data_IF_672422782541
#
_entry.id   IF_672422782541
#
_cell.length_a   1.000
_cell.length_b   1.000
_cell.length_c   1.000
_cell.angle_alpha   90.00
_cell.angle_beta   90.00
_cell.angle_gamma   90.00
#
_symmetry.space_group_name_H-M   'P 1'
#
loop_
_entity.id
_entity.type
_entity.pdbx_description
1 polymer ?
#
# COMPACT_ATOMS: atom_id res chain seq x y z
N UNK A 1 5.64 15.84 -59.01
CA UNK A 1 5.09 16.33 -57.69
C UNK A 1 4.76 15.43 -57.16
N UNK A 2 5.64 14.90 -56.26
CA UNK A 2 4.89 13.94 -55.15
C UNK A 2 4.33 14.95 -53.55
N UNK A 3 2.96 14.25 -53.41
CA UNK A 3 2.24 14.82 -52.40
C UNK A 3 2.94 14.30 -51.06
N UNK A 4 2.99 14.68 -50.32
CA UNK A 4 3.50 14.03 -49.00
C UNK A 4 1.78 13.99 -48.00
N UNK A 5 1.99 13.18 -47.97
CA UNK A 5 0.74 12.54 -46.93
C UNK A 5 1.16 12.42 -45.42
N UNK A 6 1.14 13.57 -44.46
CA UNK A 6 1.91 13.54 -43.43
C UNK A 6 0.85 12.70 -42.29
N UNK A 7 1.00 11.45 -41.83
CA UNK A 7 -0.33 11.09 -40.98
C UNK A 7 0.34 11.43 -39.85
N UNK A 8 -0.20 12.16 -38.92
CA UNK A 8 -0.33 12.74 -37.62
C UNK A 8 -0.83 11.29 -36.72
N UNK A 9 -0.07 10.91 -36.08
CA UNK A 9 -0.04 9.90 -34.89
C UNK A 9 -0.34 10.62 -33.42
N UNK A 10 -1.37 10.35 -33.12
CA UNK A 10 -2.21 11.27 -31.81
C UNK A 10 -1.41 10.41 -31.02
N UNK A 11 -0.62 11.01 -30.24
CA UNK A 11 -0.20 9.97 -28.76
C UNK A 11 -0.91 10.85 -27.79
N UNK A 12 -2.06 9.58 -27.03
CA UNK A 12 -2.19 9.75 -25.93
C UNK A 12 -1.38 9.95 -24.52
N UNK A 13 -0.96 10.97 -24.09
CA UNK A 13 0.16 10.59 -22.60
C UNK A 13 -1.13 10.69 -21.06
N UNK A 14 -1.48 9.33 -21.41
CA UNK A 14 -1.49 9.02 -19.93
C UNK A 14 -0.51 9.81 -19.03
N UNK A 15 -0.91 10.74 -18.66
CA UNK A 15 -0.39 11.44 -17.22
C UNK A 15 -0.73 10.44 -15.87
N UNK A 16 0.03 9.46 -15.26
CA UNK A 16 -0.13 8.87 -14.31
C UNK A 16 0.04 10.29 -12.56
N UNK A 17 -1.02 10.23 -12.51
CA UNK A 17 -1.65 11.37 -11.43
C UNK A 17 -0.61 10.35 -10.47
N UNK A 18 0.62 11.22 -9.68
CA UNK A 18 1.60 10.77 -8.82
C UNK A 18 0.78 11.39 -7.40
N UNK A 19 -0.02 11.27 -6.97
CA UNK A 19 -0.79 11.67 -5.48
C UNK A 19 0.45 11.86 -4.79
N UNK A 20 0.32 12.96 -4.19
CA UNK A 20 1.26 13.42 -3.45
C UNK A 20 0.86 13.01 -1.80
N UNK A 21 2.03 12.62 -1.34
CA UNK A 21 2.00 12.40 0.15
C UNK A 21 1.77 13.57 0.97
N UNK A 22 0.83 13.53 1.90
CA UNK A 22 0.74 14.64 2.80
C UNK A 22 2.48 15.26 3.66
N UNK A 23 2.66 16.37 4.01
CA UNK A 23 3.75 16.92 3.88
C UNK A 23 4.07 16.06 5.78
N UNK A 24 3.02 16.54 6.35
CA UNK A 24 3.34 15.91 7.58
C UNK A 24 3.85 14.31 7.80
N UNK A 25 3.13 13.27 7.05
CA UNK A 25 3.52 11.80 6.75
C UNK A 25 4.67 11.81 5.99
N UNK A 26 5.14 12.37 5.36
CA UNK A 26 6.17 12.69 4.80
C UNK A 26 7.35 13.11 5.78
N UNK A 27 7.37 13.73 6.81
CA UNK A 27 8.23 14.37 7.97
C UNK A 27 8.59 13.44 8.23
N UNK A 28 7.52 12.56 8.65
CA UNK A 28 7.51 11.21 10.17
C UNK A 28 8.45 9.86 9.56
N UNK A 29 8.40 9.53 7.74
CA UNK A 29 8.42 9.02 7.37
C UNK A 29 10.60 8.94 7.20
N UNK A 30 10.76 10.03 6.91
CA UNK A 30 11.96 10.60 6.58
C UNK A 30 12.52 10.28 7.59
N UNK A 31 11.99 10.07 8.85
CA UNK A 31 12.61 9.89 10.23
C UNK A 31 13.06 8.38 10.24
N UNK A 32 12.48 7.44 9.84
CA UNK A 32 12.44 5.86 10.06
C UNK A 32 14.12 5.58 9.07
N UNK A 33 14.44 4.17 9.69
CA UNK A 33 15.66 3.97 8.41
C UNK A 33 14.84 3.54 7.29
N UNK A 34 15.70 3.01 6.13
CA UNK A 34 15.29 2.87 4.82
C UNK A 34 13.89 1.63 4.80
N UNK A 35 14.50 0.22 5.81
CA UNK A 35 13.18 -0.63 5.57
C UNK A 35 12.56 -0.57 6.06
N UNK A 36 12.39 0.10 7.55
CA UNK A 36 11.09 0.42 8.37
C UNK A 36 10.34 1.65 7.58
N UNK A 37 10.86 2.48 6.59
CA UNK A 37 10.24 3.45 6.12
C UNK A 37 8.94 2.77 4.88
N UNK A 38 10.26 1.88 4.08
CA UNK A 38 9.03 1.26 2.85
C UNK A 38 7.84 0.59 3.61
N UNK A 39 7.94 -0.44 4.50
CA UNK A 39 6.97 -0.92 5.19
C UNK A 39 6.02 0.12 5.42
N UNK A 40 5.90 1.19 6.28
CA UNK A 40 5.62 1.92 7.02
C UNK A 40 4.55 2.97 5.85
N UNK A 41 5.36 3.41 4.75
CA UNK A 41 4.87 3.82 3.43
C UNK A 41 3.86 2.92 2.61
N UNK A 42 3.51 1.38 2.74
CA UNK A 42 3.11 0.74 2.05
C UNK A 42 1.86 0.23 2.84
N UNK A 43 2.11 0.08 4.54
CA UNK A 43 1.06 0.34 5.40
C UNK A 43 -0.12 1.12 5.05
N UNK A 44 0.83 3.09 4.93
CA UNK A 44 -0.18 3.59 5.02
C UNK A 44 -1.03 3.94 3.68
N UNK A 45 -0.24 3.56 2.64
CA UNK A 45 -1.25 3.46 1.54
C UNK A 45 -2.14 2.64 1.27
N UNK A 46 -2.01 1.02 1.76
CA UNK A 46 -2.71 -0.11 1.96
C UNK A 46 -4.21 0.61 2.98
N UNK A 47 -4.56 1.10 4.22
CA UNK A 47 -5.01 1.57 4.56
C UNK A 47 -5.86 2.78 3.66
N UNK A 48 -5.10 3.68 3.16
CA UNK A 48 -6.03 5.01 2.25
C UNK A 48 -6.82 4.09 1.06
N UNK A 49 -6.17 3.35 0.13
CA UNK A 49 -6.92 2.73 -0.50
C UNK A 49 -8.33 1.63 -0.33
N UNK A 50 -7.88 1.15 0.89
CA UNK A 50 -9.21 0.21 1.67
C UNK A 50 -10.19 1.14 1.77
N UNK A 51 -9.69 2.39 2.35
CA UNK A 51 -10.93 3.40 3.07
C UNK A 51 -11.16 3.80 1.52
N UNK A 52 -10.75 4.25 0.46
CA UNK A 52 -11.54 5.07 -0.94
C UNK A 52 -11.84 4.27 -1.70
N UNK A 53 -11.36 2.63 -1.52
CA UNK A 53 -12.13 1.95 -2.30
C UNK A 53 -13.65 0.99 -2.34
N UNK A 54 -14.75 1.93 -1.19
CA UNK A 54 -15.75 1.96 -1.49
C UNK A 54 -16.26 0.08 -0.09
N UNK A 55 -15.07 -0.02 0.31
CA UNK A 55 -15.06 -1.74 0.78
C UNK A 55 -15.87 -1.35 1.99
N UNK A 56 -16.21 -0.19 2.57
CA UNK A 56 -16.77 -0.04 3.91
C UNK A 56 -15.80 -0.04 5.31
N UNK A 57 -14.97 -0.51 4.97
CA UNK A 57 -13.85 -0.83 5.75
C UNK A 57 -13.27 0.99 5.90
N UNK A 58 -12.77 1.31 7.45
CA UNK A 58 -12.43 2.17 7.88
C UNK A 58 -10.51 1.94 8.45
N UNK A 59 -9.66 1.70 8.18
CA UNK A 59 -8.73 0.66 8.22
C UNK A 59 -8.07 2.44 9.58
N UNK A 60 -7.74 1.45 10.63
CA UNK A 60 -6.94 2.53 11.57
C UNK A 60 -5.72 1.84 11.47
N UNK A 61 -5.41 0.71 11.79
CA UNK A 61 -4.27 -0.07 11.56
C UNK A 61 -3.59 -1.48 10.34
N UNK A 62 -2.52 -0.97 10.53
CA UNK A 62 -1.76 -1.76 9.39
C UNK A 62 -0.70 -2.77 10.09
N UNK A 63 -0.48 -4.36 9.95
CA UNK A 63 0.53 -4.57 10.40
C UNK A 63 0.60 -6.18 9.74
N UNK A 64 2.57 -5.56 8.71
CA UNK A 64 2.19 -6.57 7.96
C UNK A 64 3.10 -8.12 8.06
N UNK A 65 3.25 -8.23 9.25
CA UNK A 65 3.77 -9.93 9.58
C UNK A 65 2.94 -10.07 10.29
N UNK A 66 2.12 -10.36 10.75
CA UNK A 66 1.31 -11.10 11.35
C UNK A 66 1.63 -12.58 11.35
N UNK A 67 0.99 -13.09 10.20
CA UNK A 67 0.66 -14.45 9.68
C UNK A 67 2.06 -14.92 8.89
N UNK A 68 3.05 -14.14 8.38
CA UNK A 68 4.01 -14.66 7.88
C UNK A 68 4.81 -13.43 7.62
N UNK A 69 6.16 -13.31 7.42
CA UNK A 69 7.29 -12.26 7.30
C UNK A 69 7.01 -11.29 5.97
N UNK A 70 6.91 -10.20 5.94
CA UNK A 70 7.21 -9.41 4.88
C UNK A 70 8.56 -9.70 3.96
N UNK A 71 8.83 -9.91 2.65
CA UNK A 71 9.44 -10.24 1.53
C UNK A 71 9.88 -8.86 1.22
N UNK A 72 11.19 -7.75 1.66
CA UNK A 72 11.43 -6.84 0.81
C UNK A 72 12.14 -6.66 0.01
N UNK A 73 12.06 -5.94 -1.25
CA UNK A 73 13.30 -5.93 -2.25
C UNK A 73 13.03 -4.80 -3.15
N UNK A 74 14.59 -4.27 -2.87
CA UNK A 74 14.69 -2.50 -2.94
C UNK A 74 13.47 -1.50 -2.86
N UNK A 75 12.86 -1.59 -3.76
CA UNK A 75 11.57 -0.08 -3.71
C UNK A 75 10.51 -1.21 -3.51
N UNK A 76 10.10 -1.94 -3.54
CA UNK A 76 9.17 -3.10 -3.23
C UNK A 76 9.10 -4.41 -1.58
N UNK A 77 8.23 -4.08 -1.65
CA UNK A 77 7.22 -5.19 -0.23
C UNK A 77 6.25 -5.93 -0.82
N UNK A 78 6.49 -7.26 -0.25
CA UNK A 78 5.52 -7.87 -0.31
C UNK A 78 5.14 -8.61 1.02
N UNK A 79 3.88 -7.85 1.81
CA UNK A 79 3.21 -8.25 2.80
C UNK A 79 2.28 -10.01 2.97
N UNK A 80 3.05 -11.10 2.42
CA UNK A 80 2.00 -12.52 2.54
C UNK A 80 0.95 -12.47 3.50
N UNK A 81 1.24 -11.94 4.75
CA UNK A 81 0.40 -12.61 6.35
C UNK A 81 0.01 -11.10 6.97
N UNK A 82 -0.34 -10.27 5.84
CA UNK A 82 -0.43 -9.08 6.78
C UNK A 82 -2.22 -9.50 7.38
N UNK A 83 -2.52 -7.82 8.27
CA UNK A 83 -3.17 -7.56 8.62
C UNK A 83 -3.68 -6.09 9.01
N UNK A 84 -5.41 -6.05 8.66
CA UNK A 84 -5.30 -4.07 9.05
C UNK A 84 -7.00 -4.41 10.17
N UNK A 85 -7.12 -3.46 10.92
CA UNK A 85 -7.76 -3.30 12.01
C UNK A 85 -9.05 -2.30 11.07
N UNK A 86 -10.52 -2.65 11.47
CA UNK A 86 -11.60 -1.71 11.32
C UNK A 86 -12.41 -1.41 12.05
N UNK A 87 -13.13 -0.61 12.63
CA UNK A 87 -13.96 -0.74 13.52
C UNK A 87 -13.83 -1.89 14.66
N UNK A 88 -12.68 -1.69 15.58
CA UNK A 88 -12.28 -2.43 16.08
C UNK A 88 -11.74 -4.33 16.11
N UNK A 89 -12.52 -4.68 14.64
CA UNK A 89 -12.17 -5.73 14.05
C UNK A 89 -10.78 -6.07 13.31
N UNK A 90 -10.16 -7.08 13.33
CA UNK A 90 -9.31 -7.62 12.20
C UNK A 90 -9.58 -8.09 11.49
N UNK A 91 -9.12 -8.06 9.75
CA UNK A 91 -8.86 -8.89 8.76
C UNK A 91 -7.66 -9.31 8.46
N UNK A 92 -7.87 -10.41 7.77
CA UNK A 92 -6.57 -10.91 6.88
C UNK A 92 -6.35 -9.67 5.56
N UNK A 93 -5.34 -9.63 4.99
CA UNK A 93 -4.42 -8.79 4.31
C UNK A 93 -3.74 -9.47 3.62
N UNK A 94 -3.23 -9.41 1.95
CA UNK A 94 -2.43 -9.35 1.49
C UNK A 94 -1.81 -8.46 0.71
N UNK A 95 -0.84 -7.95 0.54
CA UNK A 95 -0.37 -6.99 -0.64
C UNK A 95 0.84 -7.09 -0.93
N UNK A 96 1.36 -6.35 -2.47
CA UNK A 96 2.31 -6.35 -2.97
C UNK A 96 2.44 -4.52 -3.40
N UNK A 97 3.27 -3.87 -2.66
CA UNK A 97 3.76 -2.03 -2.96
C UNK A 97 5.07 -2.11 -3.19
N UNK A 98 5.01 -1.07 -3.81
CA UNK A 98 6.32 -0.54 -5.19
C UNK A 98 6.33 0.85 -4.72
N UNK A 99 7.43 1.40 -4.30
CA UNK A 99 7.38 2.97 -4.16
C UNK A 99 8.67 3.14 -5.16
N UNK A 100 9.21 4.84 -4.65
CA UNK A 100 9.90 5.65 -5.65
C UNK A 100 11.35 4.71 -4.45
N UNK A 101 12.69 5.31 -4.90
CA UNK A 101 13.89 5.00 -4.50
C UNK A 101 14.00 6.00 -3.03
N UNK A 102 13.21 6.96 -2.37
CA UNK A 102 12.74 7.27 -0.87
C UNK A 102 12.57 6.26 -0.32
N UNK A 103 11.65 5.54 -0.89
CA UNK A 103 10.77 4.47 0.35
C UNK A 103 9.41 5.83 0.59
N UNK A 104 8.92 6.44 0.01
CA UNK A 104 8.10 7.40 0.50
C UNK A 104 7.03 7.30 -0.55
N UNK A 105 7.06 7.79 -1.77
CA UNK A 105 5.69 7.83 -2.59
C UNK A 105 5.86 6.41 -2.68
N UNK A 106 4.53 5.78 -3.09
CA UNK A 106 3.76 4.47 -2.85
C UNK A 106 3.05 4.82 -4.60
N UNK A 107 4.15 3.80 -5.67
CA UNK A 107 3.78 4.31 -6.78
C UNK A 107 2.76 2.99 -7.64
N UNK A 108 3.02 1.53 -6.75
CA UNK A 108 2.16 0.73 -7.13
C UNK A 108 1.94 -0.06 -5.73
N UNK A 109 0.10 -0.62 -5.59
CA UNK A 109 0.10 -1.46 -5.01
C UNK A 109 -1.40 -2.04 -5.03
N UNK A 110 -1.06 -3.55 -4.68
CA UNK A 110 -2.08 -4.37 -5.06
C UNK A 110 -2.59 -5.47 -3.92
N UNK A 111 -4.12 -5.68 -3.60
CA UNK A 111 -3.93 -6.18 -1.95
C UNK A 111 -5.39 -6.76 -2.22
N UNK A 112 -5.34 -7.76 -1.17
CA UNK A 112 -6.38 -8.77 -1.02
C UNK A 112 -6.68 -8.78 0.13
N UNK A 113 -8.14 -8.55 0.39
CA UNK A 113 -8.52 -8.63 1.86
C UNK A 113 -9.33 -9.57 2.10
N UNK A 114 -8.82 -10.36 3.19
CA UNK A 114 -9.44 -11.84 3.44
C UNK A 114 -10.54 -11.84 4.55
N UNK A 115 -10.57 -13.12 5.14
CA UNK A 115 -11.84 -13.07 6.27
C UNK A 115 -11.32 -12.34 7.49
N UNK A 116 -12.57 -11.98 8.26
CA UNK A 116 -12.44 -11.57 9.91
C UNK A 116 -11.63 -12.69 10.36
N UNK A 117 -10.21 -12.09 11.18
CA UNK A 117 -9.76 -12.96 12.14
C UNK A 117 -10.56 -13.10 13.13
N UNK A 118 -10.95 -14.31 13.92
CA UNK A 118 -11.40 -14.87 14.70
C UNK A 118 -11.12 -14.26 16.03
N UNK A 119 -11.92 -13.26 17.09
CA UNK A 119 -11.04 -12.96 18.07
C UNK A 119 -10.52 -13.87 19.00
N UNK A 120 -10.89 -15.03 19.33
CA UNK A 120 -10.11 -16.40 20.02
C UNK A 120 -8.92 -16.46 19.71
N UNK A 121 -8.45 -16.02 18.26
CA UNK A 121 -6.92 -16.40 18.11
C UNK A 121 -5.81 -15.11 18.37
N UNK A 122 -6.65 -13.82 18.23
CA UNK A 122 -5.56 -12.85 18.45
C UNK A 122 -4.96 -12.58 19.81
N UNK A 123 -5.07 -12.82 20.98
CA UNK A 123 -3.81 -13.46 21.81
C UNK A 123 -2.33 -14.24 21.61
N UNK A 124 -2.68 -15.59 20.07
CA UNK A 124 -1.44 -15.66 19.52
C UNK A 124 -1.24 -15.17 18.79
N UNK A 125 -1.91 -14.58 18.04
CA UNK A 125 -1.20 -13.03 17.32
C UNK A 125 -0.74 -12.05 17.55
N UNK A 126 -0.64 -11.51 18.48
CA UNK A 126 -0.60 -10.28 19.25
C UNK A 126 -1.47 -9.13 18.55
N UNK A 127 -2.94 -9.31 18.28
CA UNK A 127 -3.49 -8.65 17.96
C UNK A 127 -4.74 -7.96 18.98
N UNK A 128 -5.43 -7.14 19.21
CA UNK A 128 -5.98 -6.08 20.26
C UNK A 128 -6.83 -5.21 19.88
N UNK A 129 -7.17 -4.51 21.04
CA UNK A 129 -8.93 -3.91 20.23
C UNK A 129 -8.09 -2.13 19.87
#
# INVERSE_FOLDING_TARGET
MPKCLVLCVSVVSFASCAFAVDPAIKKQLEKLDPATRLEQSCDTEAMSRINKDKTGFKPDKVIAYTFKDPIPSDDKLEAPGAVFRSQGDWYHLSYTCITGPQHINVRELQYEIGEKVPREKWSTYYLYD
#
